data_IF_361990312952
#
_entry.id   IF_361990312952
#
_cell.length_a   1.000
_cell.length_b   1.000
_cell.length_c   1.000
_cell.angle_alpha   90.00
_cell.angle_beta   90.00
_cell.angle_gamma   90.00
#
_symmetry.space_group_name_H-M   'P 1'
#
loop_
_entity.id
_entity.type
_entity.pdbx_description
1 polymer ?
#
# COMPACT_ATOMS: atom_id res chain seq x y z
N UNK A 1 -1.01 3.71 17.91
CA UNK A 1 0.01 4.29 17.82
C UNK A 1 1.35 4.37 18.49
N UNK A 2 2.52 5.36 18.18
CA UNK A 2 3.69 5.18 18.82
C UNK A 2 3.98 6.58 19.39
N UNK A 3 3.90 6.77 20.78
CA UNK A 3 4.20 8.20 21.31
C UNK A 3 5.63 8.13 21.95
N UNK A 4 6.37 9.35 22.21
CA UNK A 4 7.92 9.49 23.24
C UNK A 4 7.17 9.49 24.41
N UNK A 5 7.21 8.81 26.22
CA UNK A 5 8.01 9.01 26.75
C UNK A 5 8.44 9.86 27.41
N UNK A 6 8.12 10.68 28.55
CA UNK A 6 9.19 11.48 29.15
C UNK A 6 10.18 10.52 29.56
N UNK A 7 11.22 9.59 29.78
CA UNK A 7 12.58 8.96 29.77
C UNK A 7 13.18 8.94 28.13
N UNK A 8 12.51 9.34 27.43
CA UNK A 8 12.53 9.68 26.15
C UNK A 8 12.54 8.27 25.54
N UNK A 9 12.27 7.56 26.12
CA UNK A 9 11.61 6.10 25.09
C UNK A 9 10.35 6.24 24.38
N UNK A 10 10.53 5.46 22.91
CA UNK A 10 9.31 5.28 22.64
C UNK A 10 8.34 4.05 22.50
N UNK A 11 7.18 4.69 23.05
CA UNK A 11 6.03 3.27 23.18
C UNK A 11 5.13 3.50 22.16
N UNK A 12 5.18 1.87 22.14
CA UNK A 12 3.65 1.48 21.20
C UNK A 12 2.07 1.54 22.04
N UNK A 13 0.78 2.20 21.94
CA UNK A 13 0.18 1.83 22.44
C UNK A 13 -0.75 0.93 21.15
N UNK A 14 -1.60 -0.23 21.74
CA UNK A 14 -1.98 -1.09 21.04
C UNK A 14 -3.59 -1.46 21.80
N UNK A 15 -4.99 -0.67 21.29
CA UNK A 15 -6.13 -1.05 22.06
C UNK A 15 -5.95 -0.98 23.66
N UNK A 16 -4.92 0.25 24.31
CA UNK A 16 -4.74 0.52 25.75
C UNK A 16 -3.93 -0.39 26.46
N UNK A 17 -2.73 -1.45 25.68
CA UNK A 17 -1.63 -2.00 26.08
C UNK A 17 -0.56 -1.61 25.52
N UNK A 18 0.14 -0.54 26.29
CA UNK A 18 1.51 0.15 26.00
C UNK A 18 2.90 -0.61 26.58
N UNK A 19 3.56 -0.94 24.91
CA UNK A 19 4.76 -1.66 25.35
C UNK A 19 5.69 -0.99 24.84
N UNK A 20 7.63 -1.14 25.34
CA UNK A 20 8.20 -0.59 24.50
C UNK A 20 8.64 -0.68 23.18
N UNK A 21 8.95 0.36 22.66
CA UNK A 21 9.18 0.60 20.94
C UNK A 21 11.28 -0.25 20.93
N UNK A 22 11.46 -1.38 21.11
CA UNK A 22 12.96 -1.33 21.17
C UNK A 22 13.46 -1.59 19.45
N UNK A 23 12.83 -1.48 18.46
CA UNK A 23 13.14 -0.99 17.45
C UNK A 23 13.71 -0.26 16.94
N UNK A 24 14.43 -0.22 16.06
CA UNK A 24 15.19 1.19 15.54
C UNK A 24 14.43 1.65 14.81
N UNK A 25 13.71 2.96 14.87
CA UNK A 25 12.91 4.04 14.28
C UNK A 25 14.10 4.69 13.36
N UNK A 26 13.33 4.80 11.75
CA UNK A 26 14.46 4.83 10.59
C UNK A 26 14.93 6.07 10.49
N UNK A 27 14.37 7.34 11.21
CA UNK A 27 14.74 8.70 11.27
C UNK A 27 13.55 9.29 12.27
N UNK A 28 14.20 10.85 12.31
CA UNK A 28 13.60 11.84 13.48
C UNK A 28 12.53 12.68 12.40
N UNK A 29 11.13 12.25 13.33
CA UNK A 29 10.19 13.12 12.75
C UNK A 29 10.02 14.83 12.95
N UNK A 30 10.00 15.70 11.87
CA UNK A 30 8.96 17.08 11.89
C UNK A 30 8.06 17.18 13.05
N UNK A 31 8.09 18.31 13.50
CA UNK A 31 6.80 18.37 14.52
C UNK A 31 5.40 18.36 14.15
N UNK A 32 4.84 17.41 14.62
CA UNK A 32 3.10 17.39 14.23
C UNK A 32 2.91 15.66 13.23
N UNK A 33 4.41 15.25 13.43
CA UNK A 33 4.38 14.10 12.36
C UNK A 33 4.22 12.52 13.70
N UNK A 34 3.75 11.37 13.24
CA UNK A 34 3.69 10.51 14.25
C UNK A 34 4.25 9.38 13.94
N UNK A 35 4.70 8.21 14.35
CA UNK A 35 5.05 7.05 13.80
C UNK A 35 4.07 5.72 13.90
N UNK A 36 3.58 5.61 13.01
CA UNK A 36 2.57 4.52 12.95
C UNK A 36 2.93 3.26 12.15
N UNK A 37 2.75 1.87 12.60
CA UNK A 37 2.46 0.75 11.55
C UNK A 37 2.14 0.64 10.34
N UNK A 38 2.48 0.13 9.33
CA UNK A 38 1.37 0.57 8.04
C UNK A 38 0.20 -0.31 8.73
N UNK A 39 -0.02 -1.73 9.16
CA UNK A 39 -0.74 -2.50 9.56
C UNK A 39 -1.95 -1.42 10.05
N UNK A 40 -1.36 -0.49 10.99
CA UNK A 40 -2.48 0.12 11.81
C UNK A 40 -3.19 1.35 10.76
N UNK A 41 -2.41 1.72 10.06
CA UNK A 41 -3.30 2.69 8.93
C UNK A 41 -3.65 1.85 7.39
N UNK A 42 -3.60 0.50 7.18
CA UNK A 42 -3.72 0.25 6.02
C UNK A 42 -4.74 -1.51 6.68
N UNK A 43 -5.83 -1.26 5.94
CA UNK A 43 -6.70 -2.58 6.23
C UNK A 43 -6.45 -3.60 5.32
N UNK A 44 -5.94 -5.02 5.45
CA UNK A 44 -5.91 -6.16 4.72
C UNK A 44 -6.88 -6.33 4.39
N UNK A 45 -7.26 -6.81 2.95
CA UNK A 45 -8.36 -7.77 2.45
C UNK A 45 -7.91 -9.11 1.69
N UNK A 46 -8.10 -10.58 1.61
CA UNK A 46 -8.24 -11.11 0.78
C UNK A 46 -8.90 -10.94 -0.85
N UNK A 47 -8.12 -10.96 -1.46
CA UNK A 47 -9.14 -11.17 -2.95
C UNK A 47 -10.00 -11.92 -3.33
N UNK A 48 -10.72 -12.90 -2.41
CA UNK A 48 -11.29 -14.57 -2.87
C UNK A 48 -12.16 -13.70 -3.65
N UNK A 49 -13.09 -12.51 -3.45
CA UNK A 49 -14.20 -12.66 -3.79
C UNK A 49 -13.91 -11.76 -5.64
N UNK A 50 -12.79 -11.32 -5.73
CA UNK A 50 -11.93 -10.12 -7.06
C UNK A 50 -11.56 -11.39 -7.83
N UNK A 51 -11.17 -12.78 -7.68
CA UNK A 51 -10.65 -13.42 -8.72
C UNK A 51 -11.26 -14.13 -9.29
N UNK A 52 -10.31 -13.60 -10.62
CA UNK A 52 -11.02 -14.06 -12.23
C UNK A 52 -11.30 -15.43 -11.99
N UNK A 53 -12.48 -16.28 -12.92
CA UNK A 53 -12.69 -16.98 -12.92
C UNK A 53 -11.98 -18.10 -14.41
N UNK A 54 -12.28 -17.77 -15.16
CA UNK A 54 -11.72 -17.73 -16.48
C UNK A 54 -10.44 -16.88 -16.87
N UNK A 55 -9.70 -17.63 -17.38
CA UNK A 55 -8.39 -17.39 -18.35
C UNK A 55 -8.49 -16.42 -19.77
N UNK A 56 -9.89 -16.79 -20.02
CA UNK A 56 -10.11 -16.36 -21.67
C UNK A 56 -9.59 -14.70 -21.60
N UNK A 57 -9.03 -13.97 -21.68
CA UNK A 57 -8.75 -12.62 -21.66
C UNK A 57 -8.89 -11.92 -23.15
N UNK A 58 -9.03 -10.99 -23.72
CA UNK A 58 -9.25 -10.04 -24.99
C UNK A 58 -9.43 -8.65 -24.57
N UNK A 59 -9.14 -8.33 -25.19
CA UNK A 59 -9.06 -6.56 -25.96
C UNK A 59 -10.18 -6.15 -25.79
N UNK A 60 -11.44 -6.74 -26.16
CA UNK A 60 -12.50 -5.83 -26.15
C UNK A 60 -13.41 -5.87 -25.11
N UNK A 61 -13.12 -6.99 -23.90
CA UNK A 61 -13.41 -7.16 -22.60
C UNK A 61 -13.17 -5.92 -21.99
N UNK A 62 -13.88 -5.09 -21.15
CA UNK A 62 -13.75 -3.74 -20.20
C UNK A 62 -13.06 -4.28 -18.91
N UNK A 63 -13.68 -5.14 -18.24
CA UNK A 63 -12.94 -5.02 -16.96
C UNK A 63 -11.30 -5.72 -16.80
N UNK A 64 -10.49 -4.69 -16.52
CA UNK A 64 -9.33 -5.39 -16.09
C UNK A 64 -8.66 -6.33 -15.63
N UNK A 65 -7.80 -7.50 -15.69
CA UNK A 65 -7.25 -8.28 -14.59
C UNK A 65 -6.18 -7.76 -13.87
N UNK A 66 -5.91 -7.77 -12.85
CA UNK A 66 -4.58 -7.06 -12.09
C UNK A 66 -3.66 -8.11 -11.78
N UNK A 67 -2.18 -8.07 -11.48
CA UNK A 67 -1.23 -8.44 -10.99
C UNK A 67 -0.79 -7.12 -10.18
N UNK A 68 0.59 -7.55 -9.08
CA UNK A 68 1.45 -6.32 -8.81
C UNK A 68 2.52 -6.44 -9.37
N UNK A 69 2.78 -7.25 -10.05
CA UNK A 69 3.90 -7.61 -11.12
C UNK A 69 4.34 -6.86 -11.99
N UNK A 70 5.86 -6.94 -12.88
CA UNK A 70 5.82 -6.25 -14.19
C UNK A 70 4.78 -5.93 -14.86
N UNK A 71 3.92 -6.87 -15.17
CA UNK A 71 2.68 -6.59 -16.20
C UNK A 71 1.86 -6.00 -15.41
N UNK A 72 1.40 -5.30 -15.16
CA UNK A 72 -0.17 -4.54 -14.03
C UNK A 72 -1.16 -4.85 -14.42
N UNK A 73 -1.66 -5.45 -15.69
CA UNK A 73 -2.78 -5.29 -16.64
C UNK A 73 -2.43 -6.63 -17.11
N UNK A 74 -2.80 -7.40 -16.81
CA UNK A 74 -2.52 -9.20 -18.13
C UNK A 74 -3.70 -9.24 -18.77
N UNK A 75 -4.64 -8.85 -18.88
CA UNK A 75 -6.09 -8.73 -19.81
C UNK A 75 -7.22 -8.18 -19.55
N UNK A 76 -8.39 -8.50 -20.00
CA UNK A 76 -9.57 -8.01 -19.84
C UNK A 76 -10.40 -9.41 -19.67
N UNK A 77 -11.61 -9.26 -18.70
CA UNK A 77 -12.59 -10.49 -18.71
C UNK A 77 -13.69 -9.81 -18.57
N UNK A 78 -14.67 -10.26 -19.28
CA UNK A 78 -16.16 -9.69 -19.59
C UNK A 78 -16.82 -10.26 -18.31
N UNK A 79 -16.29 -10.90 -17.37
CA UNK A 79 -17.02 -11.72 -15.72
C UNK A 79 -17.94 -9.67 -15.18
N UNK A 80 -18.87 -9.92 -14.76
CA UNK A 80 -19.38 -8.49 -14.60
C UNK A 80 -19.70 -8.84 -12.45
N UNK A 81 -19.06 -10.17 -12.29
CA UNK A 81 -19.51 -10.38 -10.58
C UNK A 81 -18.11 -10.70 -9.84
N UNK A 82 -18.07 -10.03 -9.06
CA UNK A 82 -16.56 -9.95 -7.85
C UNK A 82 -15.66 -8.60 -8.38
N UNK A 83 -16.36 -8.05 -9.19
CA UNK A 83 -15.38 -6.60 -8.85
C UNK A 83 -15.26 -5.39 -8.24
N UNK A 84 -13.99 -5.25 -7.92
CA UNK A 84 -13.32 -4.38 -6.93
C UNK A 84 -13.63 -3.36 -7.41
N UNK A 85 -14.98 -2.74 -6.70
CA UNK A 85 -14.88 -0.94 -7.40
C UNK A 85 -15.25 -0.08 -6.09
N UNK A 86 -15.04 -0.52 -4.76
CA UNK A 86 -14.45 0.36 -3.73
C UNK A 86 -13.09 1.08 -4.02
N UNK A 87 -12.47 2.18 -4.13
CA UNK A 87 -12.10 3.15 -4.82
C UNK A 87 -10.99 3.95 -3.87
N UNK A 88 -10.02 4.66 -4.12
CA UNK A 88 -8.72 3.76 -4.06
C UNK A 88 -8.16 3.05 -3.46
N UNK A 89 -7.55 1.61 -3.89
CA UNK A 89 -6.64 0.79 -3.33
C UNK A 89 -5.41 0.71 -3.51
N UNK A 90 -4.41 -0.20 -2.86
CA UNK A 90 -3.07 -0.66 -2.95
C UNK A 90 -3.35 -1.74 -3.63
N UNK A 91 -2.93 -2.75 -4.33
CA UNK A 91 -2.75 -4.10 -4.24
C UNK A 91 -1.36 -4.46 -4.26
N UNK A 92 -1.32 -5.63 -3.65
CA UNK A 92 0.29 -5.97 -2.90
C UNK A 92 0.26 -7.92 -3.46
N UNK A 93 1.21 -7.65 -3.96
CA UNK A 93 2.02 -9.31 -3.79
C UNK A 93 2.61 -9.98 -2.52
N UNK A 94 2.04 -10.45 -2.43
CA UNK A 94 2.49 -11.25 -0.65
C UNK A 94 3.45 -12.19 -0.67
N UNK A 95 4.46 -12.00 -2.00
CA UNK A 95 5.28 -13.13 -2.27
C UNK A 95 6.86 -12.29 -2.66
N UNK A 96 6.18 -11.15 -3.47
CA UNK A 96 7.46 -10.04 -3.71
C UNK A 96 7.38 -8.95 -3.43
N UNK A 97 6.12 -8.34 -2.78
CA UNK A 97 6.50 -6.77 -2.00
C UNK A 97 6.01 -6.04 -3.05
N UNK A 98 6.10 -6.29 -4.44
CA UNK A 98 5.98 -5.65 -5.47
C UNK A 98 4.14 -4.81 -5.18
N UNK A 99 4.10 -3.58 -5.35
CA UNK A 99 2.56 -2.89 -5.35
C UNK A 99 2.41 -2.61 -6.51
N UNK A 100 0.67 -1.67 -6.68
CA UNK A 100 0.51 -1.08 -7.23
C UNK A 100 -0.84 -0.16 -6.73
N UNK A 101 -1.08 1.12 -6.64
CA UNK A 101 -1.95 2.11 -7.04
C UNK A 101 -3.06 1.82 -8.13
N UNK A 102 -3.94 1.64 -7.48
CA UNK A 102 -5.58 1.30 -8.26
C UNK A 102 -6.68 2.08 -7.69
N UNK A 103 -7.10 2.93 -9.03
CA UNK A 103 -8.14 4.06 -8.83
C UNK A 103 -9.13 3.67 -9.77
N UNK A 104 -9.17 2.60 -10.83
CA UNK A 104 -10.45 2.28 -11.78
C UNK A 104 -10.54 0.53 -11.23
N UNK A 105 -11.96 0.22 -11.65
CA UNK A 105 -12.65 -1.03 -11.35
C UNK A 105 -11.51 -2.25 -11.65
N UNK A 106 -11.97 -3.19 -10.83
CA UNK A 106 -10.95 -4.49 -11.36
C UNK A 106 -11.23 -5.71 -11.11
N UNK A 107 -10.48 -6.56 -11.36
CA UNK A 107 -10.48 -8.48 -10.82
C UNK A 107 -8.92 -8.18 -10.67
N UNK A 108 -8.53 -9.49 -10.06
CA UNK A 108 -7.41 -10.18 -9.61
C UNK A 108 -6.97 -11.39 -10.36
N UNK A 109 -6.01 -12.02 -10.28
CA UNK A 109 -5.74 -13.18 -10.66
C UNK A 109 -5.77 -14.28 -10.65
N UNK A 110 -4.91 -13.71 -8.98
CA UNK A 110 -4.82 -15.00 -8.07
C UNK A 110 -5.15 -14.23 -6.60
N UNK A 111 -4.69 -15.23 -5.26
CA UNK A 111 -5.07 -15.24 -4.19
C UNK A 111 -3.59 -14.35 -3.50
N UNK A 112 -2.78 -14.58 -4.21
CA UNK A 112 -1.18 -13.96 -4.11
C UNK A 112 -1.30 -12.71 -3.92
N UNK A 113 -2.13 -11.71 -5.04
CA UNK A 113 -2.70 -10.64 -4.75
C UNK A 113 -3.75 -10.25 -3.36
N UNK A 114 -2.99 -8.96 -2.54
CA UNK A 114 -3.89 -8.41 -1.56
C UNK A 114 -4.27 -7.20 -2.32
N UNK A 115 -5.22 -6.94 -1.01
CA UNK A 115 -5.54 -5.58 -1.25
C UNK A 115 -5.78 -4.49 0.13
N UNK A 116 -5.25 -3.70 -0.49
CA UNK A 116 -5.38 -2.52 1.04
C UNK A 116 -5.75 -1.56 1.08
N UNK A 117 -6.71 -1.38 1.63
CA UNK A 117 -7.30 0.06 1.81
C UNK A 117 -7.04 0.95 3.21
N UNK A 118 -6.99 2.30 2.54
CA UNK A 118 -6.27 3.32 3.71
C UNK A 118 -7.49 3.36 4.57
N UNK A 119 -7.18 3.32 6.12
CA UNK A 119 -8.06 4.48 6.90
C UNK A 119 -7.83 5.70 6.36
N UNK A 120 -8.95 6.27 5.36
CA UNK A 120 -9.34 7.47 5.66
C UNK A 120 -9.35 8.65 6.32
N UNK A 121 -9.13 8.58 7.79
CA UNK A 121 -9.31 9.13 8.71
C UNK A 121 -7.48 9.64 9.42
N UNK A 122 -6.90 8.75 8.65
CA UNK A 122 -5.47 8.97 9.21
C UNK A 122 -4.35 8.53 8.31
N UNK A 123 -4.57 8.28 6.85
CA UNK A 123 -3.90 8.48 5.68
C UNK A 123 -4.37 7.93 4.22
N UNK A 124 -3.70 9.11 3.55
CA UNK A 124 -4.37 9.22 1.70
C UNK A 124 -3.67 7.31 1.08
N UNK A 125 -4.51 7.27 0.91
CA UNK A 125 -4.01 5.94 -0.57
C UNK A 125 -3.00 6.25 -1.01
N UNK A 126 -3.02 7.42 -1.67
CA UNK A 126 -1.41 7.64 -2.64
C UNK A 126 0.07 8.17 -1.79
N UNK A 127 -0.20 8.64 -0.68
CA UNK A 127 0.97 8.87 0.46
C UNK A 127 1.15 7.64 0.89
N UNK A 128 0.21 6.63 1.39
CA UNK A 128 0.66 5.12 1.27
C UNK A 128 1.48 4.16 0.45
N UNK A 129 1.12 4.69 -0.46
CA UNK A 129 1.21 4.10 -2.26
C UNK A 129 2.46 4.38 -2.00
N UNK A 130 3.12 5.66 -1.84
CA UNK A 130 4.49 6.17 -2.08
C UNK A 130 5.90 5.68 -0.97
N UNK A 131 5.12 6.17 0.22
CA UNK A 131 5.72 5.37 1.18
C UNK A 131 6.42 4.09 1.45
N UNK A 132 5.18 3.16 0.79
CA UNK A 132 5.71 1.84 0.77
C UNK A 132 6.27 1.13 -0.63
N UNK A 133 6.96 2.17 -1.74
CA UNK A 133 7.21 2.12 -2.81
C UNK A 133 9.13 2.58 -1.87
N UNK A 134 9.18 2.96 -0.56
CA UNK A 134 10.58 2.98 0.42
C UNK A 134 10.99 2.34 0.85
N UNK A 135 10.05 0.95 1.83
CA UNK A 135 9.96 -0.16 2.12
C UNK A 135 10.95 -1.02 1.72
N UNK A 136 12.19 -1.56 2.42
CA UNK A 136 13.15 -2.54 1.91
C UNK A 136 12.23 -3.96 2.57
N UNK A 137 12.71 -5.32 2.11
CA UNK A 137 12.17 -6.09 2.42
C UNK A 137 13.55 -7.31 2.22
N UNK A 138 14.00 -7.98 3.10
CA UNK A 138 14.75 -9.27 2.45
C UNK A 138 14.01 -10.20 2.01
N UNK A 139 14.30 -10.73 0.94
CA UNK A 139 13.53 -11.72 0.27
C UNK A 139 14.22 -13.10 0.08
N UNK A 140 15.38 -13.50 0.75
CA UNK A 140 15.86 -14.46 1.28
C UNK A 140 15.15 -15.65 1.65
N UNK A 141 14.26 -15.53 2.21
CA UNK A 141 12.86 -16.25 2.74
C UNK A 141 11.43 -16.13 1.74
N UNK A 142 10.95 -17.54 1.49
CA UNK A 142 9.66 -17.90 0.91
C UNK A 142 8.71 -17.69 1.76
N UNK A 143 8.04 -16.52 2.32
CA UNK A 143 7.08 -16.42 3.06
C UNK A 143 6.43 -15.33 2.59
N UNK A 144 4.89 -15.28 3.42
CA UNK A 144 3.57 -14.11 3.79
C UNK A 144 4.16 -12.84 3.69
N UNK A 145 4.97 -11.59 2.95
CA UNK A 145 5.38 -10.81 3.37
C UNK A 145 4.96 -9.46 4.21
N UNK A 146 3.62 -9.23 4.02
CA UNK A 146 2.26 -8.59 4.60
C UNK A 146 2.57 -8.74 6.33
N UNK A 147 2.06 -10.19 6.31
CA UNK A 147 1.95 -10.72 7.90
C UNK A 147 2.90 -10.77 8.44
N UNK A 148 3.79 -11.17 8.12
CA UNK A 148 5.24 -11.47 8.71
C UNK A 148 6.20 -10.32 9.13
N UNK A 149 6.19 -9.26 7.95
CA UNK A 149 7.06 -8.04 8.62
C UNK A 149 6.39 -7.35 7.97
N UNK A 150 5.72 -7.05 6.60
CA UNK A 150 5.72 -5.68 5.91
C UNK A 150 4.65 -4.83 6.25
N UNK A 151 3.64 -5.44 6.68
CA UNK A 151 2.17 -4.25 7.52
C UNK A 151 3.13 -3.93 9.05
N UNK A 152 3.89 -4.57 9.82
CA UNK A 152 4.75 -3.97 11.26
C UNK A 152 5.97 -2.51 10.75
N UNK A 153 6.51 -2.63 9.25
CA UNK A 153 7.07 -1.58 9.61
C UNK A 153 6.64 -0.53 10.10
N UNK A 154 7.19 0.56 10.55
CA UNK A 154 6.85 1.85 11.58
C UNK A 154 7.52 2.76 10.17
N UNK A 155 6.48 3.77 9.45
CA UNK A 155 6.45 4.98 8.86
C UNK A 155 6.07 6.20 9.72
N UNK A 156 6.74 7.33 8.92
CA UNK A 156 6.12 8.70 9.68
C UNK A 156 4.74 9.00 8.86
N UNK A 157 4.02 9.69 9.48
CA UNK A 157 3.05 9.89 9.52
C UNK A 157 2.58 11.03 9.64
N UNK A 158 2.23 12.17 8.59
CA UNK A 158 2.25 13.95 8.79
C UNK A 158 0.83 13.92 8.95
N UNK A 159 0.07 15.38 9.30
CA UNK A 159 -0.86 15.56 9.15
C UNK A 159 -1.97 15.30 7.43
N UNK A 160 -2.97 14.64 7.41
CA UNK A 160 -3.17 14.54 6.01
C UNK A 160 -3.33 15.75 5.08
N UNK A 161 -3.68 16.72 5.18
CA UNK A 161 -3.22 17.59 4.69
C UNK A 161 -1.78 17.91 3.75
N UNK A 162 -0.81 17.78 4.73
CA UNK A 162 0.81 17.55 4.69
C UNK A 162 0.76 16.38 3.36
N UNK A 163 0.11 15.43 3.80
CA UNK A 163 0.27 14.01 3.13
C UNK A 163 0.07 14.21 1.34
N UNK A 164 -0.98 15.23 1.05
CA UNK A 164 -1.58 15.28 0.34
C UNK A 164 -0.39 16.48 -0.69
N UNK A 165 0.39 17.54 0.03
CA UNK A 165 1.28 18.07 -0.39
C UNK A 165 2.57 17.77 -0.67
N UNK A 166 2.52 16.49 -0.40
CA UNK A 166 4.15 15.61 -0.53
C UNK A 166 3.17 15.21 -1.50
N UNK A 167 2.51 13.83 -1.81
CA UNK A 167 1.90 13.64 -3.26
C UNK A 167 1.66 14.39 -4.20
N UNK A 168 1.60 15.64 -4.32
CA UNK A 168 1.21 16.53 -5.17
C UNK A 168 2.65 16.61 -5.53
N UNK A 169 3.39 17.23 -4.60
CA UNK A 169 4.73 17.23 -4.58
C UNK A 169 5.79 16.07 -5.74
N UNK A 170 5.34 15.03 -5.40
CA UNK A 170 5.89 13.46 -5.87
C UNK A 170 5.28 13.75 -7.78
N UNK A 171 4.02 13.63 -7.36
CA UNK A 171 3.72 13.64 -8.96
C UNK A 171 4.24 15.20 -10.10
N UNK A 172 3.87 15.94 -9.44
CA UNK A 172 4.89 17.04 -10.50
C UNK A 172 5.90 16.86 -10.65
N UNK A 173 7.14 16.05 -9.73
CA UNK A 173 8.38 15.73 -10.38
C UNK A 173 8.30 14.62 -10.92
N UNK A 174 7.60 13.73 -11.10
CA UNK A 174 7.33 12.67 -12.02
C UNK A 174 6.82 13.23 -13.06
N UNK A 175 5.85 13.94 -13.44
CA UNK A 175 5.61 14.82 -14.84
C UNK A 175 6.17 15.10 -15.23
N UNK A 176 7.51 16.17 -14.50
CA UNK A 176 8.67 16.78 -15.46
C UNK A 176 9.81 15.76 -15.81
N UNK A 177 9.83 14.40 -15.41
CA UNK A 177 10.70 13.61 -15.78
C UNK A 177 9.79 12.79 -17.20
N UNK A 178 8.85 12.55 -17.29
CA UNK A 178 7.98 11.88 -18.32
C UNK A 178 8.03 13.02 -19.73
N UNK A 179 8.13 14.05 -19.02
CA UNK A 179 8.15 15.37 -20.55
C UNK A 179 9.11 15.51 -20.93
N UNK A 180 10.32 14.86 -20.16
CA UNK A 180 11.65 14.48 -20.75
C UNK A 180 12.39 13.77 -21.83
N UNK A 181 11.05 12.67 -21.86
CA UNK A 181 11.60 11.13 -22.55
C UNK A 181 10.36 11.60 -24.10
N UNK A 182 9.83 12.67 -24.30
CA UNK A 182 9.75 12.58 -25.75
C UNK A 182 10.47 13.78 -26.74
N UNK A 183 10.85 13.04 -27.58
CA UNK A 183 12.33 13.28 -29.02
C UNK A 183 11.78 14.71 -29.21
#
# INVERSE_FOLDING_TARGET
YIFKGDDNCYYENNDGKVAIVNEFLPFDLPDGWAYVRLENVLNYEQPTEYIVESTDYRSEYKTPVLTAGKSFIIGYTNETVGIKSELPVIIFDDFTTDSKFVNFPFKVKSSAMKILTADKLSIDTKYAYYVMQTVECDHETHKRYWISEYGRTIIGLPPLNEQLKIVNQIEYLFSLLDNRKEP
#
